data_IF_196620855360
#
_entry.id   IF_196620855360
#
_cell.length_a   1.000
_cell.length_b   1.000
_cell.length_c   1.000
_cell.angle_alpha   90.00
_cell.angle_beta   90.00
_cell.angle_gamma   90.00
#
_symmetry.space_group_name_H-M   'P 1'
#
loop_
_entity.id
_entity.type
_entity.pdbx_description
1 polymer ?
#
# COMPACT_ATOMS: atom_id res chain seq x y z
N UNK A 1 -22.67 22.94 19.48
CA UNK A 1 -22.99 21.72 18.89
C UNK A 1 -21.72 20.92 18.28
N UNK A 2 -20.77 19.92 18.29
CA UNK A 2 -20.02 19.35 17.78
C UNK A 2 -19.91 18.26 17.83
N UNK A 3 -20.49 17.33 16.60
CA UNK A 3 -21.08 16.19 16.76
C UNK A 3 -19.31 15.85 15.89
N UNK A 4 -18.40 15.15 16.03
CA UNK A 4 -17.63 14.00 15.79
C UNK A 4 -17.93 13.18 15.32
N UNK A 5 -18.25 13.22 13.50
CA UNK A 5 -18.86 11.54 12.88
C UNK A 5 -17.50 10.78 12.86
N UNK A 6 -17.58 9.56 13.73
CA UNK A 6 -16.29 8.67 13.66
C UNK A 6 -16.33 8.30 11.95
N UNK A 7 -15.09 8.52 11.59
CA UNK A 7 -14.58 8.00 10.22
C UNK A 7 -14.61 6.41 10.45
N UNK A 8 -15.74 5.57 9.51
CA UNK A 8 -15.87 4.29 9.49
C UNK A 8 -14.55 4.04 8.57
N UNK A 9 -13.74 3.64 9.55
CA UNK A 9 -11.92 2.90 8.99
C UNK A 9 -12.21 1.75 8.43
N UNK A 10 -12.34 0.89 6.97
CA UNK A 10 -12.08 -0.49 7.30
C UNK A 10 -10.93 -0.63 6.91
N UNK A 11 -10.07 -1.76 7.37
CA UNK A 11 -8.60 -2.01 7.04
C UNK A 11 -9.00 -3.93 6.14
N UNK A 12 -8.26 -3.62 4.72
CA UNK A 12 -8.54 -4.15 3.11
C UNK A 12 -7.18 -5.38 3.23
N UNK A 13 -7.45 -6.76 3.30
CA UNK A 13 -6.12 -7.29 2.84
C UNK A 13 -5.89 -7.08 1.50
N UNK A 14 -3.98 -7.53 1.63
CA UNK A 14 -3.90 -7.49 0.32
C UNK A 14 -4.20 -8.71 -0.39
N UNK A 15 -4.65 -9.92 -0.18
CA UNK A 15 -5.14 -10.86 -0.93
C UNK A 15 -6.75 -10.96 -0.80
N UNK A 16 -7.39 -9.33 0.08
CA UNK A 16 -8.89 -9.29 -0.62
C UNK A 16 -8.56 -8.94 -1.56
N UNK A 17 -10.06 -9.93 -2.59
CA UNK A 17 -10.80 -9.65 -3.93
C UNK A 17 -10.96 -8.36 -4.97
N UNK A 18 -11.12 -7.50 -3.74
CA UNK A 18 -10.68 -5.96 -4.16
C UNK A 18 -9.37 -5.77 -4.51
N UNK A 19 -8.34 -6.28 -4.53
CA UNK A 19 -6.67 -5.91 -4.72
C UNK A 19 -6.73 -6.59 -6.26
N UNK A 20 -6.59 -6.18 -7.09
CA UNK A 20 -5.91 -6.94 -8.24
C UNK A 20 -4.55 -6.19 -8.75
N UNK A 21 -3.96 -7.47 -9.22
CA UNK A 21 -2.66 -7.09 -9.41
C UNK A 21 -2.09 -7.37 -10.75
N UNK A 22 -0.67 -7.09 -11.03
CA UNK A 22 -0.63 -7.10 -12.33
C UNK A 22 0.98 -6.91 -12.49
N UNK A 23 1.35 -8.08 -13.31
CA UNK A 23 3.02 -7.90 -12.98
C UNK A 23 3.40 -10.05 -12.35
N UNK A 24 4.73 -9.94 -12.21
CA UNK A 24 5.19 -10.80 -11.26
C UNK A 24 5.11 -10.56 -9.87
N UNK A 25 4.30 -11.16 -9.15
CA UNK A 25 3.87 -10.56 -7.30
C UNK A 25 4.45 -11.68 -6.90
N UNK A 26 4.81 -11.95 -5.31
CA UNK A 26 5.11 -12.94 -4.40
C UNK A 26 4.71 -12.94 -3.64
N UNK A 27 3.46 -13.53 -3.09
CA UNK A 27 3.16 -14.13 -1.60
C UNK A 27 4.07 -14.56 -0.54
N UNK A 28 3.99 -13.44 0.55
CA UNK A 28 4.81 -13.59 1.74
C UNK A 28 3.99 -13.77 2.92
N UNK A 29 4.50 -13.52 3.99
CA UNK A 29 3.52 -12.84 5.20
C UNK A 29 4.43 -13.84 6.62
N UNK A 30 4.16 -13.40 7.62
CA UNK A 30 4.52 -13.54 9.08
C UNK A 30 3.74 -13.16 10.03
N UNK A 31 3.79 -13.73 11.16
CA UNK A 31 2.28 -13.18 12.63
C UNK A 31 2.28 -11.99 12.50
N UNK A 32 3.02 -11.14 12.10
CA UNK A 32 3.36 -9.71 12.58
C UNK A 32 2.34 -8.71 11.40
N UNK A 33 2.10 -9.30 9.77
CA UNK A 33 1.24 -8.88 9.40
C UNK A 33 0.25 -9.09 9.74
N UNK A 34 -1.15 -8.36 8.47
CA UNK A 34 -2.53 -8.27 8.73
C UNK A 34 -3.01 -9.27 7.91
N UNK A 35 -3.47 -10.22 9.06
CA UNK A 35 -3.78 -11.27 8.72
C UNK A 35 -2.80 -12.94 8.07
N UNK A 36 -1.59 -12.33 8.68
CA UNK A 36 -0.75 -12.81 7.81
C UNK A 36 -0.05 -13.08 6.96
N UNK A 37 -0.49 -11.62 5.91
CA UNK A 37 0.23 -11.96 4.42
C UNK A 37 0.64 -11.00 4.16
N UNK A 38 1.42 -10.68 3.23
CA UNK A 38 2.13 -9.75 2.22
C UNK A 38 2.60 -9.88 0.65
N UNK A 39 2.25 -9.06 -0.24
CA UNK A 39 2.46 -9.40 -1.32
C UNK A 39 3.48 -8.13 -1.64
N UNK A 40 4.39 -8.64 -2.89
CA UNK A 40 5.44 -7.90 -2.89
C UNK A 40 6.15 -8.26 -4.55
N UNK A 41 6.85 -7.34 -5.14
CA UNK A 41 7.10 -7.29 -6.74
C UNK A 41 8.93 -6.43 -6.22
N UNK A 42 9.54 -7.26 -7.20
CA UNK A 42 11.05 -6.90 -7.66
C UNK A 42 10.49 -6.17 -9.07
N UNK A 43 9.72 -6.56 -9.56
CA UNK A 43 9.53 -6.25 -11.29
C UNK A 43 9.20 -4.99 -11.21
N UNK A 44 9.97 -3.97 -11.76
CA UNK A 44 9.43 -2.50 -12.79
C UNK A 44 8.53 -2.81 -13.20
N UNK A 45 7.38 -1.85 -12.84
CA UNK A 45 6.24 -1.38 -13.40
C UNK A 45 4.89 -2.53 -12.75
N UNK A 46 5.00 -3.54 -12.12
CA UNK A 46 4.60 -4.30 -11.28
C UNK A 46 3.31 -3.28 -10.68
N UNK A 47 1.93 -3.81 -10.77
CA UNK A 47 1.04 -2.83 -10.03
C UNK A 47 0.06 -4.04 -9.23
N UNK A 48 -0.17 -2.86 -8.51
CA UNK A 48 -1.36 -3.62 -7.50
C UNK A 48 -2.68 -2.14 -7.58
N UNK A 49 -3.60 -2.45 -7.87
CA UNK A 49 -4.73 -2.00 -8.00
C UNK A 49 -6.20 -2.31 -6.76
N UNK A 50 -6.65 -1.20 -6.48
CA UNK A 50 -7.69 -1.20 -5.32
C UNK A 50 -8.48 0.00 -5.65
N UNK A 51 -9.90 -0.32 -5.92
CA UNK A 51 -11.45 0.48 -6.01
C UNK A 51 -12.14 0.37 -4.13
N UNK A 52 -11.89 1.68 -4.11
CA UNK A 52 -12.80 1.77 -2.88
C UNK A 52 -14.06 3.08 -2.84
N UNK A 53 -14.76 3.07 -1.83
CA UNK A 53 -15.66 4.05 -1.78
C UNK A 53 -15.45 5.11 -0.32
N UNK A 54 -15.58 6.38 -0.44
CA UNK A 54 -14.82 6.92 0.94
C UNK A 54 -13.89 8.38 0.27
N UNK A 55 -13.52 9.12 1.46
CA UNK A 55 -12.77 9.89 1.30
C UNK A 55 -11.45 10.28 1.70
N UNK A 56 -10.53 9.55 2.11
CA UNK A 56 -9.11 8.86 1.74
C UNK A 56 -9.07 7.33 1.83
N UNK A 57 -7.68 7.16 1.53
CA UNK A 57 -6.97 6.05 1.58
C UNK A 57 -5.72 6.18 2.18
N UNK A 58 -5.18 4.75 3.05
CA UNK A 58 -3.70 5.02 3.88
C UNK A 58 -3.02 3.39 3.02
N UNK A 59 -2.29 3.23 2.63
CA UNK A 59 -1.15 2.03 2.51
C UNK A 59 -0.26 1.65 4.05
N UNK A 60 -0.52 0.39 4.27
CA UNK A 60 0.66 0.16 5.30
C UNK A 60 1.33 -1.18 4.66
N UNK A 61 2.22 -1.64 4.81
CA UNK A 61 3.24 -2.88 4.74
C UNK A 61 4.04 -2.73 5.16
N UNK A 62 5.35 -4.58 4.74
CA UNK A 62 6.09 -4.31 4.99
C UNK A 62 7.28 -3.74 4.73
N UNK A 63 8.33 -3.23 5.64
CA UNK A 63 9.44 -2.71 5.35
C UNK A 63 10.72 -3.90 5.10
N UNK A 64 11.22 -4.21 4.95
CA UNK A 64 12.04 -5.64 4.71
C UNK A 64 13.11 -5.21 5.72
N UNK A 65 13.88 -5.89 6.40
CA UNK A 65 15.55 -5.88 6.70
C UNK A 65 16.95 -5.54 5.80
N UNK A 66 17.97 -5.38 6.00
CA UNK A 66 19.28 -5.31 5.23
C UNK A 66 19.10 -6.01 4.24
N UNK A 67 18.82 -7.57 3.97
CA UNK A 67 19.06 -8.15 3.05
C UNK A 67 18.18 -8.23 1.72
N UNK A 68 16.84 -7.19 1.84
CA UNK A 68 16.43 -7.16 0.79
C UNK A 68 16.67 -5.92 0.18
N UNK A 69 16.78 -5.77 -1.39
CA UNK A 69 16.75 -4.50 -1.80
C UNK A 69 15.15 -3.35 -1.57
N UNK A 70 15.92 -2.03 -1.74
CA UNK A 70 15.04 -1.20 -1.13
C UNK A 70 13.14 -1.32 -1.78
N UNK A 71 12.21 -0.93 -1.17
CA UNK A 71 10.93 -0.87 -2.30
C UNK A 71 11.06 0.44 -2.39
N UNK A 72 11.20 0.87 -3.31
CA UNK A 72 10.22 2.08 -4.66
C UNK A 72 8.97 1.93 -4.91
N UNK A 73 8.28 2.56 -4.64
CA UNK A 73 6.77 2.58 -5.03
C UNK A 73 6.28 4.16 -5.35
N UNK A 74 5.58 4.02 -6.31
CA UNK A 74 4.51 5.39 -6.58
C UNK A 74 3.02 4.49 -6.41
N UNK A 75 2.09 5.89 -5.74
CA UNK A 75 0.66 5.79 -6.01
C UNK A 75 0.19 6.49 -6.67
N UNK A 76 -1.29 6.64 -7.19
CA UNK A 76 -2.07 7.35 -8.12
C UNK A 76 -3.45 7.03 -7.89
N UNK A 77 -4.44 8.10 -6.83
CA UNK A 77 -5.20 7.77 -7.19
C UNK A 77 -6.23 8.80 -8.23
N UNK A 78 -7.44 8.20 -8.76
CA UNK A 78 -8.09 8.61 -9.83
C UNK A 78 -7.53 9.77 -10.88
N UNK A 79 -6.29 9.02 -11.25
CA UNK A 79 -5.22 9.50 -12.41
C UNK A 79 -4.62 10.90 -11.94
N UNK A 80 -4.86 11.33 -10.76
CA UNK A 80 -4.47 13.11 -10.72
C UNK A 80 -4.07 13.22 -9.34
N UNK A 81 -3.88 12.58 -8.42
CA UNK A 81 -3.20 12.29 -6.73
C UNK A 81 -2.08 11.33 -6.76
N UNK A 82 -0.70 11.56 -6.66
CA UNK A 82 0.43 11.49 -6.85
C UNK A 82 0.91 11.05 -5.51
N UNK A 83 1.80 10.21 -5.29
CA UNK A 83 2.64 9.95 -4.14
C UNK A 83 3.60 8.79 -4.50
N UNK A 84 4.66 9.28 -3.86
CA UNK A 84 5.97 8.43 -3.79
C UNK A 84 6.73 7.85 -2.47
N UNK A 85 7.48 6.81 -2.73
CA UNK A 85 7.52 5.59 -1.13
C UNK A 85 9.06 5.26 -1.83
N UNK A 86 10.05 5.60 -0.83
CA UNK A 86 11.38 4.67 -1.03
C UNK A 86 11.51 4.76 0.58
N UNK A 87 11.65 2.86 0.61
CA UNK A 87 11.92 2.47 1.94
C UNK A 87 13.46 2.53 2.19
N UNK A 88 13.53 2.71 3.56
CA UNK A 88 14.84 3.30 4.29
C UNK A 88 15.64 1.84 3.82
N UNK A 89 17.06 2.01 3.79
CA UNK A 89 18.41 1.22 3.64
C UNK A 89 18.57 0.27 4.93
N UNK A 90 19.66 -0.17 5.22
CA UNK A 90 20.45 -1.06 6.56
C UNK A 90 19.31 -1.28 7.35
N UNK A 91 18.27 -1.39 7.30
CA UNK A 91 17.22 -1.96 8.36
C UNK A 91 17.72 -2.92 9.40
N UNK A 92 18.02 -3.07 10.41
CA UNK A 92 18.54 -4.13 11.39
C UNK A 92 17.78 -5.48 11.48
N UNK A 93 15.98 -4.68 11.61
CA UNK A 93 15.30 -5.83 11.48
C UNK A 93 13.84 -5.15 10.52
N UNK A 94 12.87 -6.00 10.47
CA UNK A 94 12.02 -5.61 9.47
C UNK A 94 11.13 -4.77 10.27
N UNK A 95 10.46 -3.66 9.53
CA UNK A 95 9.25 -3.03 10.19
C UNK A 95 7.66 -3.07 9.39
N UNK A 96 6.82 -3.76 10.24
CA UNK A 96 5.87 -4.05 10.24
C UNK A 96 5.26 -2.87 9.89
N UNK A 97 3.68 -2.46 9.58
CA UNK A 97 2.37 -1.81 9.44
C UNK A 97 3.07 -0.34 9.49
N UNK A 98 4.16 -0.40 8.65
CA UNK A 98 4.85 1.18 8.14
C UNK A 98 3.92 1.32 6.81
N UNK A 99 3.43 3.04 7.41
CA UNK A 99 3.16 3.82 6.65
C UNK A 99 3.52 4.06 5.61
N UNK A 100 3.37 3.42 4.16
CA UNK A 100 3.58 3.64 3.31
C UNK A 100 3.46 4.96 1.85
N UNK A 101 2.07 5.21 2.75
CA UNK A 101 1.50 6.62 1.80
C UNK A 101 -0.04 6.57 2.31
N UNK A 102 -0.03 7.56 2.28
CA UNK A 102 -1.66 8.11 2.90
C UNK A 102 -2.41 9.41 1.73
N UNK A 103 -3.38 9.29 0.95
CA UNK A 103 -4.07 10.26 0.24
C UNK A 103 -4.34 11.58 0.64
N UNK A 104 -4.43 12.44 0.51
CA UNK A 104 -4.96 13.65 0.69
C UNK A 104 -6.43 13.48 0.96
N UNK A 105 -7.20 14.39 1.69
CA UNK A 105 -8.78 14.20 1.47
C UNK A 105 -9.07 14.65 0.07
N UNK A 106 -10.00 13.31 -0.13
CA UNK A 106 -10.69 13.40 -1.70
C UNK A 106 -12.56 13.61 -1.33
N UNK A 107 -12.94 14.00 -2.24
CA UNK A 107 -14.56 13.84 -2.20
C UNK A 107 -14.93 12.60 -1.63
N UNK A 108 -16.39 12.65 -0.66
CA UNK A 108 -17.01 11.05 -0.82
C UNK A 108 -17.29 10.90 -2.35
N UNK A 109 -17.03 9.43 -2.45
CA UNK A 109 -17.21 8.64 -3.73
C UNK A 109 -16.65 7.19 -4.28
N UNK A 110 -16.84 6.98 -5.83
CA UNK A 110 -15.90 5.70 -5.84
C UNK A 110 -14.55 6.55 -6.15
N UNK A 111 -12.80 5.54 -6.27
CA UNK A 111 -11.90 5.93 -6.38
C UNK A 111 -11.31 4.44 -6.35
N UNK A 112 -9.86 4.89 -7.45
CA UNK A 112 -9.05 3.86 -7.58
C UNK A 112 -7.86 4.21 -7.32
N UNK A 113 -7.32 3.65 -6.33
CA UNK A 113 -5.66 3.55 -6.10
C UNK A 113 -4.95 2.12 -6.99
N UNK A 114 -3.87 3.20 -7.63
CA UNK A 114 -2.88 2.10 -8.41
C UNK A 114 -1.67 2.42 -7.29
N UNK A 115 -0.92 1.50 -7.32
CA UNK A 115 0.18 1.03 -6.72
C UNK A 115 1.45 0.55 -7.45
N UNK A 116 2.45 1.24 -7.65
CA UNK A 116 3.39 0.40 -8.92
C UNK A 116 5.01 0.29 -8.26
N UNK A 117 5.17 -0.68 -8.47
CA UNK A 117 6.90 -0.66 -7.98
C UNK A 117 7.37 0.04 -8.99
N UNK A 118 8.10 0.99 -8.89
CA UNK A 118 8.65 2.52 -9.75
C UNK A 118 10.13 2.22 -10.74
N UNK A 119 10.42 1.16 -9.28
CA UNK A 119 11.84 0.87 -10.61
C UNK A 119 12.25 -0.76 -9.97
N UNK A 120 12.96 -1.31 -10.77
CA UNK A 120 13.51 -3.05 -10.51
C UNK A 120 14.24 -2.82 -9.21
N UNK A 121 14.43 -4.06 -7.87
CA UNK A 121 14.49 -4.28 -7.16
C UNK A 121 16.16 -5.13 -7.20
#
# INVERSE_FOLDING_TARGET
MSTTVAANAAIVDDHDALVRYTGAWQTGGESEEFKGTTSFSSEAGAAATFSFNGTSVAVFGTVAAKAQPNASLTFLVDSSVTGAYTSPSNLASAIHHESLWASPALSDGPHTLVITQATAQ
#
